data_IF_232876976382
#
_entry.id   IF_232876976382
#
_cell.length_a   1.000
_cell.length_b   1.000
_cell.length_c   1.000
_cell.angle_alpha   90.00
_cell.angle_beta   90.00
_cell.angle_gamma   90.00
#
_symmetry.space_group_name_H-M   'P 1'
#
loop_
_entity.id
_entity.type
_entity.pdbx_description
1 polymer ?
#
# COMPACT_ATOMS: atom_id res chain seq x y z
N UNK A 1 -17.90 20.01 5.05
CA UNK A 1 -18.01 18.44 5.76
C UNK A 1 -17.88 17.28 4.57
N UNK A 2 -18.29 17.15 3.82
CA UNK A 2 -19.00 16.26 2.58
C UNK A 2 -17.19 16.17 1.78
N UNK A 3 -16.71 17.13 1.29
CA UNK A 3 -15.34 16.62 0.75
C UNK A 3 -14.17 15.99 1.40
N UNK A 4 -13.53 16.25 2.75
CA UNK A 4 -12.49 15.46 3.03
C UNK A 4 -13.11 13.90 3.50
N UNK A 5 -14.40 14.19 3.84
CA UNK A 5 -15.28 12.47 4.39
C UNK A 5 -14.83 11.73 3.01
N UNK A 6 -15.86 12.34 2.41
CA UNK A 6 -15.31 11.24 1.25
C UNK A 6 -14.23 10.83 0.49
N UNK A 7 -13.81 12.07 0.13
CA UNK A 7 -12.26 11.65 0.08
C UNK A 7 -11.31 10.70 0.88
N UNK A 8 -11.41 10.05 1.84
CA UNK A 8 -11.19 9.70 3.16
C UNK A 8 -11.51 8.12 3.23
N UNK A 9 -13.09 8.42 2.35
CA UNK A 9 -13.36 6.68 2.21
C UNK A 9 -13.44 6.21 0.57
N UNK A 10 -12.83 6.92 -0.05
CA UNK A 10 -12.59 6.73 -1.50
C UNK A 10 -11.06 6.16 -1.40
N UNK A 11 -10.20 6.52 -0.38
CA UNK A 11 -9.46 6.11 -0.44
C UNK A 11 -8.96 4.74 0.46
N UNK A 12 -9.65 4.83 1.78
CA UNK A 12 -9.56 3.77 2.58
C UNK A 12 -10.29 2.42 1.18
N UNK A 13 -10.90 2.45 0.33
CA UNK A 13 -12.10 1.52 -0.21
C UNK A 13 -10.25 1.10 -0.85
N UNK A 14 -9.69 2.03 -1.67
CA UNK A 14 -8.65 1.31 -2.50
C UNK A 14 -7.40 0.41 -1.86
N UNK A 15 -7.30 1.08 -0.72
CA UNK A 15 -6.27 1.34 0.31
C UNK A 15 -6.64 -0.71 0.92
N UNK A 16 -7.83 -0.77 1.07
CA UNK A 16 -8.34 -2.20 1.59
C UNK A 16 -8.36 -2.89 0.39
N UNK A 17 -8.62 -2.76 -0.44
CA UNK A 17 -8.53 -3.48 -2.09
C UNK A 17 -7.10 -3.83 -1.76
N UNK A 18 -6.08 -3.20 -2.61
CA UNK A 18 -5.08 -3.16 -2.91
C UNK A 18 -4.54 -4.28 -1.59
N UNK A 19 -4.51 -3.66 -0.40
CA UNK A 19 -4.03 -4.80 0.79
C UNK A 19 -4.40 -6.41 0.70
N UNK A 20 -5.92 -6.48 0.21
CA UNK A 20 -6.12 -7.72 -0.35
C UNK A 20 -5.78 -8.43 -0.92
N UNK A 21 -5.41 -7.79 -1.87
CA UNK A 21 -4.76 -8.59 -3.31
C UNK A 21 -3.54 -8.92 -2.83
N UNK A 22 -2.67 -8.17 -2.43
CA UNK A 22 -1.00 -8.22 -2.38
C UNK A 22 -0.75 -8.58 -0.92
N UNK A 23 -1.55 -8.27 0.18
CA UNK A 23 -0.82 -9.45 1.63
C UNK A 23 -1.18 -10.57 1.65
N UNK A 24 -0.43 -11.10 2.12
CA UNK A 24 -0.33 -12.72 1.65
C UNK A 24 -0.88 -13.13 3.17
N UNK A 25 0.17 -12.24 4.79
CA UNK A 25 -0.52 -12.73 6.08
C UNK A 25 -1.67 -12.76 6.22
N UNK A 26 -1.99 -14.00 7.51
CA UNK A 26 -2.78 -13.98 8.06
C UNK A 26 -3.92 -13.41 9.39
N UNK A 27 -2.60 -12.52 9.70
CA UNK A 27 -2.32 -11.52 10.88
C UNK A 27 -3.21 -10.34 10.80
N UNK A 28 -3.18 -9.54 9.28
CA UNK A 28 -4.22 -8.65 9.09
C UNK A 28 -4.78 -8.66 7.95
N UNK A 29 -6.27 -8.40 8.09
CA UNK A 29 -7.11 -8.96 6.82
C UNK A 29 -7.31 -7.14 5.83
N UNK A 30 -7.07 -6.55 6.53
CA UNK A 30 -6.99 -4.67 5.54
C UNK A 30 -6.35 -3.95 6.79
N UNK A 31 -5.53 -2.92 6.20
CA UNK A 31 -4.93 -1.64 6.70
C UNK A 31 -6.29 -0.30 6.31
N UNK A 32 -6.24 0.75 7.05
CA UNK A 32 -7.19 2.09 7.13
C UNK A 32 -6.51 3.47 7.27
N UNK A 33 -6.74 4.17 6.73
CA UNK A 33 -6.32 5.45 7.83
C UNK A 33 -7.34 6.35 8.21
N UNK A 34 -7.67 6.35 9.52
CA UNK A 34 -8.12 6.85 10.44
C UNK A 34 -7.99 8.36 10.61
N UNK A 35 -9.20 9.05 10.10
CA UNK A 35 -9.05 10.76 10.37
C UNK A 35 -9.55 11.39 11.58
N UNK A 36 -9.30 11.74 12.41
CA UNK A 36 -9.89 12.52 13.69
C UNK A 36 -10.41 13.67 13.45
N UNK A 37 -10.74 14.50 13.71
CA UNK A 37 -10.99 16.44 13.80
C UNK A 37 -10.89 16.29 14.98
N UNK A 38 -10.00 17.37 15.48
CA UNK A 38 -9.60 17.69 16.70
C UNK A 38 -10.48 18.95 17.30
N UNK A 39 -11.42 18.15 17.93
CA UNK A 39 -12.34 19.50 18.29
C UNK A 39 -12.12 19.92 19.74
N UNK A 40 -11.29 19.80 20.08
CA UNK A 40 -10.55 20.71 21.63
C UNK A 40 -10.20 22.23 20.97
N UNK A 41 -9.27 22.17 19.72
CA UNK A 41 -8.40 23.51 19.16
C UNK A 41 -9.86 24.67 18.79
N UNK A 42 -11.42 24.27 18.63
CA UNK A 42 -12.25 24.94 17.78
C UNK A 42 -12.65 25.96 19.33
N UNK A 43 -12.44 25.54 20.46
CA UNK A 43 -12.78 26.31 21.52
C UNK A 43 -12.21 27.73 22.06
N UNK A 44 -11.03 27.79 21.07
CA UNK A 44 -10.04 29.20 21.46
C UNK A 44 -9.46 29.62 20.03
N UNK A 45 -10.77 30.56 20.30
CA UNK A 45 -10.58 32.07 19.35
C UNK A 45 -10.45 31.91 18.20
N UNK A 46 -10.98 32.06 17.16
CA UNK A 46 -10.62 32.99 16.03
C UNK A 46 -9.59 32.22 14.78
N UNK A 47 -9.79 30.83 15.13
CA UNK A 47 -9.32 29.97 13.86
C UNK A 47 -10.44 29.34 12.78
N UNK A 48 -10.79 29.39 11.72
CA UNK A 48 -11.26 29.05 10.43
C UNK A 48 -10.48 27.95 10.05
N UNK A 49 -9.29 27.65 10.96
CA UNK A 49 -8.65 26.55 9.63
C UNK A 49 -8.61 25.35 11.14
N UNK A 50 -9.46 23.98 10.59
CA UNK A 50 -9.64 22.57 10.95
C UNK A 50 -8.12 22.18 10.83
N UNK A 51 -8.36 21.31 12.34
CA UNK A 51 -6.97 20.48 12.29
C UNK A 51 -7.52 18.61 12.43
N UNK A 52 -6.93 18.07 11.65
CA UNK A 52 -6.78 16.17 11.94
C UNK A 52 -6.15 15.75 12.35
N UNK A 53 -6.30 14.56 12.85
CA UNK A 53 -5.15 13.74 13.35
C UNK A 53 -5.22 12.41 12.47
N UNK A 54 -4.25 11.83 11.74
CA UNK A 54 -4.50 10.58 11.35
C UNK A 54 -3.72 9.68 11.84
N UNK A 55 -4.14 8.34 11.71
CA UNK A 55 -3.50 6.93 11.86
C UNK A 55 -3.70 5.99 11.56
N UNK A 56 -2.72 4.93 10.77
CA UNK A 56 -2.74 4.06 10.06
C UNK A 56 -3.22 3.09 11.10
N UNK A 57 -4.65 2.10 11.11
CA UNK A 57 -4.55 1.63 11.32
C UNK A 57 -5.04 -0.32 10.43
N UNK A 58 -4.34 -1.12 11.29
CA UNK A 58 -4.73 -2.64 11.03
C UNK A 58 -5.55 -2.81 11.70
N UNK A 59 -6.78 -3.72 10.53
CA UNK A 59 -8.03 -4.52 11.10
C UNK A 59 -7.74 -5.95 11.43
N UNK A 60 -7.73 -6.86 11.79
CA UNK A 60 -8.32 -8.49 11.85
C UNK A 60 -9.67 -8.62 12.19
N UNK A 61 -10.35 -9.14 11.33
CA UNK A 61 -11.99 -9.60 11.31
C UNK A 61 -12.17 -11.38 12.26
N UNK A 62 -12.35 -11.25 13.39
CA UNK A 62 -12.57 -12.66 14.30
C UNK A 62 -13.90 -13.14 14.36
N UNK A 63 -13.90 -13.74 12.59
CA UNK A 63 -14.76 -15.26 12.71
C UNK A 63 -14.49 -15.74 13.87
N UNK A 64 -15.56 -16.23 14.65
CA UNK A 64 -15.83 -16.73 15.72
C UNK A 64 -15.45 -18.29 15.40
N UNK A 65 -14.28 -18.75 16.04
CA UNK A 65 -14.38 -20.30 16.63
C UNK A 65 -14.67 -19.78 18.04
N UNK A 66 -15.39 -20.27 19.02
CA UNK A 66 -15.60 -20.26 20.56
C UNK A 66 -13.96 -20.10 21.46
N UNK A 67 -14.18 -18.76 22.31
CA UNK A 67 -14.41 -19.13 23.33
C UNK A 67 -14.99 -18.43 23.93
N UNK A 68 -15.77 -19.30 25.19
CA UNK A 68 -16.51 -18.71 26.00
C UNK A 68 -15.80 -17.65 27.16
N UNK A 69 -16.81 -16.26 27.04
CA UNK A 69 -16.48 -15.26 28.24
C UNK A 69 -17.63 -14.72 28.15
N UNK A 70 -18.79 -15.53 28.65
CA UNK A 70 -19.99 -13.91 29.17
C UNK A 70 -20.43 -12.88 29.10
N UNK A 71 -21.74 -13.19 28.53
CA UNK A 71 -22.55 -11.92 28.08
C UNK A 71 -22.90 -11.31 28.80
N UNK A 72 -22.74 -10.02 29.11
CA UNK A 72 -23.70 -8.63 29.18
C UNK A 72 -23.92 -7.77 28.26
N UNK A 73 -25.14 -7.20 28.17
CA UNK A 73 -25.47 -5.80 27.71
C UNK A 73 -26.07 -6.13 26.41
N UNK A 74 -27.78 -6.07 26.40
CA UNK A 74 -28.95 -6.21 25.26
C UNK A 74 -28.48 -4.67 24.41
N UNK A 75 -27.60 -4.75 23.30
CA UNK A 75 -27.70 -3.44 22.07
C UNK A 75 -28.00 -4.03 20.96
N UNK A 76 -28.77 -4.38 20.09
CA UNK A 76 -28.68 -4.80 18.79
C UNK A 76 -28.03 -3.29 18.04
N UNK A 77 -26.73 -3.78 17.81
CA UNK A 77 -26.04 -3.28 16.72
C UNK A 77 -25.26 -4.57 16.09
N UNK A 78 -25.33 -5.56 14.25
CA UNK A 78 -24.67 -6.89 14.32
C UNK A 78 -23.19 -6.42 14.27
N UNK A 79 -22.65 -7.10 15.42
CA UNK A 79 -21.34 -6.58 16.21
C UNK A 79 -20.11 -7.54 14.89
N UNK A 80 -19.90 -6.86 13.83
CA UNK A 80 -18.74 -7.51 13.90
C UNK A 80 -17.85 -7.21 14.43
N UNK A 81 -17.48 -8.27 14.84
CA UNK A 81 -16.09 -8.06 16.06
C UNK A 81 -14.60 -8.26 15.24
N UNK A 82 -14.32 -6.62 14.76
CA UNK A 82 -13.46 -6.47 14.14
C UNK A 82 -12.10 -5.94 15.29
N UNK A 83 -10.93 -6.97 15.59
CA UNK A 83 -10.15 -5.89 16.32
C UNK A 83 -9.01 -5.03 15.59
N UNK A 84 -9.41 -3.37 15.92
CA UNK A 84 -8.94 -2.63 15.40
C UNK A 84 -7.28 -2.16 16.44
N UNK A 85 -6.20 -1.98 15.69
CA UNK A 85 -4.86 -1.83 16.23
C UNK A 85 -4.22 -0.77 15.61
N UNK A 86 -3.78 0.54 15.93
CA UNK A 86 -2.59 1.15 15.47
C UNK A 86 -1.30 0.41 14.92
N UNK A 87 -0.90 0.87 14.02
CA UNK A 87 0.01 -0.07 13.42
C UNK A 87 1.43 0.78 13.99
N UNK A 88 1.64 1.70 14.40
CA UNK A 88 2.45 2.66 14.59
C UNK A 88 3.62 2.24 15.62
N UNK A 89 4.76 1.14 15.81
CA UNK A 89 5.25 0.83 16.64
C UNK A 89 5.05 -0.84 16.48
N UNK A 90 3.85 -1.60 15.68
CA UNK A 90 3.29 -2.87 16.28
C UNK A 90 3.11 -3.29 14.80
N UNK A 91 3.58 -3.38 13.96
CA UNK A 91 4.36 -3.70 12.31
C UNK A 91 5.26 -3.91 12.05
N UNK A 92 5.76 -5.23 11.52
CA UNK A 92 6.71 -5.62 10.95
C UNK A 92 7.45 -4.43 10.14
N UNK A 93 8.50 -5.01 9.42
CA UNK A 93 9.18 -4.04 8.74
C UNK A 93 8.51 -4.25 6.84
N UNK A 94 8.62 -5.46 6.45
CA UNK A 94 7.86 -5.80 5.22
C UNK A 94 6.38 -5.28 5.73
N UNK A 95 5.27 -5.41 6.60
CA UNK A 95 4.38 -4.58 6.85
C UNK A 95 4.31 -2.79 6.65
N UNK A 96 5.25 -2.66 7.33
CA UNK A 96 5.72 -1.59 6.89
C UNK A 96 5.63 -1.15 5.79
N UNK A 97 6.57 -1.26 4.61
CA UNK A 97 7.12 -1.14 3.81
C UNK A 97 5.60 -1.37 2.27
N UNK A 98 5.05 -2.25 2.64
CA UNK A 98 3.97 -2.72 1.88
C UNK A 98 2.45 -1.73 2.50
N UNK A 99 2.55 -1.89 3.22
CA UNK A 99 1.54 -0.95 3.56
C UNK A 99 1.98 1.13 3.05
N UNK A 100 2.98 1.56 3.33
CA UNK A 100 3.75 2.88 2.45
C UNK A 100 3.59 2.36 0.70
N UNK A 101 3.83 1.50 0.56
CA UNK A 101 3.36 1.53 -0.47
C UNK A 101 1.60 1.93 -1.63
N UNK A 102 1.59 0.68 -0.78
CA UNK A 102 -0.21 0.93 -1.16
C UNK A 102 -0.86 1.99 -0.63
N UNK A 103 -0.83 2.63 0.39
CA UNK A 103 -0.76 4.36 0.88
C UNK A 103 -0.59 5.36 -0.36
N UNK A 104 0.93 5.05 -0.93
CA UNK A 104 0.88 5.67 -2.07
C UNK A 104 0.55 5.36 -3.46
N UNK A 105 0.27 4.24 -3.62
CA UNK A 105 -0.93 4.49 -5.18
C UNK A 105 -2.04 4.90 -4.59
N UNK A 106 -2.89 4.51 -3.12
CA UNK A 106 -3.84 4.72 -3.62
C UNK A 106 -4.04 6.42 -3.29
N UNK A 107 -3.12 7.25 -3.06
CA UNK A 107 -3.48 8.36 -2.09
C UNK A 107 -3.16 9.22 -4.38
N UNK A 108 -1.97 8.74 -5.17
CA UNK A 108 -2.06 8.68 -6.60
C UNK A 108 -3.12 8.62 -7.47
N UNK A 109 -4.15 7.53 -6.80
CA UNK A 109 -5.35 7.22 -7.59
C UNK A 109 -6.17 8.29 -7.25
N UNK A 110 -6.36 8.74 -5.69
CA UNK A 110 -7.56 9.50 -5.15
C UNK A 110 -7.53 11.10 -5.59
N UNK A 111 -6.42 11.49 -5.54
CA UNK A 111 -5.88 12.89 -5.62
C UNK A 111 -5.44 13.50 -6.76
N UNK A 112 -4.60 12.80 -7.26
CA UNK A 112 -3.99 13.05 -8.38
C UNK A 112 -4.72 12.15 -9.94
N UNK A 113 -5.56 13.01 -10.63
CA UNK A 113 -6.55 12.77 -11.60
C UNK A 113 -5.30 12.82 -12.64
N UNK A 114 -5.27 11.52 -13.50
CA UNK A 114 -4.43 11.85 -14.26
C UNK A 114 -2.75 11.84 -13.84
N UNK A 115 -2.25 11.41 -12.91
CA UNK A 115 -0.86 11.05 -12.79
C UNK A 115 -0.50 10.11 -13.31
N UNK A 116 0.41 10.59 -14.70
CA UNK A 116 0.99 9.75 -15.84
C UNK A 116 2.07 8.93 -15.28
N UNK A 117 2.69 9.23 -14.00
CA UNK A 117 3.67 8.46 -13.50
C UNK A 117 4.07 8.34 -11.87
N UNK A 118 4.16 6.90 -11.80
CA UNK A 118 4.95 6.46 -9.93
C UNK A 118 6.90 5.91 -10.26
N UNK A 119 7.06 6.34 -9.27
CA UNK A 119 8.41 5.85 -9.20
C UNK A 119 8.49 4.99 -7.62
N UNK A 120 9.22 3.52 -7.48
CA UNK A 120 9.35 2.95 -6.48
C UNK A 120 10.48 2.79 -6.51
N UNK A 121 11.01 3.40 -5.92
CA UNK A 121 12.55 2.78 -5.17
C UNK A 121 12.30 1.47 -4.30
N UNK A 122 13.53 0.83 -4.85
CA UNK A 122 13.19 -0.74 -3.95
C UNK A 122 12.13 -1.50 -2.88
N UNK A 123 11.03 -1.52 -4.05
CA UNK A 123 10.09 -1.92 -3.57
C UNK A 123 9.92 -3.17 -2.87
N UNK A 124 10.87 -4.29 -3.06
CA UNK A 124 10.98 -5.06 -2.39
C UNK A 124 11.46 -5.24 -0.94
N UNK A 125 12.22 -4.34 -0.60
CA UNK A 125 12.46 -4.12 0.85
C UNK A 125 11.79 -4.87 1.66
N UNK A 126 12.62 -5.99 2.70
CA UNK A 126 12.33 -6.84 3.49
C UNK A 126 10.72 -7.46 3.43
N UNK A 127 10.66 -7.49 2.19
CA UNK A 127 9.23 -8.33 1.62
C UNK A 127 9.90 -9.80 1.10
N UNK A 128 9.02 -10.61 2.07
CA UNK A 128 9.32 -12.27 1.48
C UNK A 128 8.88 -12.27 -0.08
N UNK A 129 9.45 -13.74 -0.16
CA UNK A 129 9.24 -14.10 -1.95
C UNK A 129 7.28 -13.82 -2.24
N UNK A 130 6.94 -14.60 -0.99
CA UNK A 130 4.89 -14.56 -1.15
C UNK A 130 4.36 -13.04 -1.56
N UNK A 131 5.39 -12.36 -0.86
CA UNK A 131 4.36 -10.71 -1.08
C UNK A 131 5.00 -9.62 -2.12
N UNK A 132 6.55 -10.61 -2.89
CA UNK A 132 6.99 -10.08 -3.76
C UNK A 132 6.09 -10.35 -4.56
N UNK A 133 5.66 -11.70 -5.13
CA UNK A 133 5.04 -12.13 -6.12
C UNK A 133 3.50 -10.95 -6.54
N UNK A 134 3.06 -11.63 -5.35
CA UNK A 134 1.47 -10.48 -4.97
C UNK A 134 1.54 -9.40 -5.33
N UNK A 135 3.02 -8.12 -4.78
CA UNK A 135 3.49 -6.99 -5.27
C UNK A 135 3.59 -6.84 -6.92
N UNK A 136 4.17 -7.57 -7.08
CA UNK A 136 4.35 -7.56 -8.65
C UNK A 136 3.08 -7.26 -9.74
N UNK A 137 2.53 -8.92 -9.40
CA UNK A 137 0.97 -9.15 -9.64
C UNK A 137 0.29 -7.83 -9.65
N UNK A 138 0.01 -7.25 -8.59
CA UNK A 138 -1.12 -6.07 -8.38
C UNK A 138 -0.11 -4.53 -8.52
N UNK A 139 0.94 -4.33 -9.40
CA UNK A 139 1.38 -3.36 -9.86
C UNK A 139 1.06 -3.35 -11.19
N UNK A 140 1.36 -4.64 -11.79
CA UNK A 140 0.87 -4.81 -13.11
C UNK A 140 -0.97 -5.01 -13.63
N UNK A 141 -1.30 -5.65 -13.04
CA UNK A 141 -2.99 -5.04 -13.04
C UNK A 141 -3.29 -3.79 -12.41
N UNK A 142 -3.05 -3.25 -11.50
CA UNK A 142 -3.14 -1.84 -11.42
C UNK A 142 -2.83 -0.35 -12.75
N UNK A 143 -2.21 -0.90 -13.66
CA UNK A 143 -1.75 0.00 -14.81
C UNK A 143 -3.01 0.55 -15.81
N UNK A 144 -3.49 2.18 -15.48
CA UNK A 144 -4.36 2.89 -16.22
C UNK A 144 -3.90 3.10 -17.67
N UNK A 145 -4.72 3.02 -18.61
CA UNK A 145 -3.94 3.06 -19.83
C UNK A 145 -3.44 4.48 -20.25
N UNK A 146 -3.11 5.29 -19.12
CA UNK A 146 -1.98 6.61 -19.38
C UNK A 146 -1.45 6.68 -17.90
N UNK A 147 -0.45 5.37 -18.17
CA UNK A 147 0.53 5.13 -16.71
C UNK A 147 1.57 4.52 -16.80
N UNK A 148 2.36 5.48 -16.62
CA UNK A 148 4.30 4.96 -16.36
C UNK A 148 4.35 4.95 -14.90
N UNK A 149 4.98 3.64 -14.87
CA UNK A 149 5.70 2.75 -13.53
C UNK A 149 7.33 2.76 -13.45
N UNK A 150 8.37 3.39 -13.42
CA UNK A 150 9.27 3.31 -12.75
C UNK A 150 9.57 2.53 -11.57
N UNK A 151 10.48 1.54 -11.65
CA UNK A 151 10.95 0.51 -10.69
C UNK A 151 12.51 0.56 -10.68
N UNK A 152 13.13 0.88 -9.45
CA UNK A 152 14.29 0.79 -9.49
C UNK A 152 14.61 -0.73 -8.40
N UNK A 153 15.29 -1.34 -8.69
CA UNK A 153 15.60 -2.86 -7.86
C UNK A 153 16.85 -3.16 -8.36
N UNK A 154 17.39 -4.10 -7.33
CA UNK A 154 18.40 -5.10 -7.34
C UNK A 154 17.35 -6.13 -7.22
N UNK A 155 16.70 -6.29 -7.21
CA UNK A 155 16.03 -8.11 -6.96
C UNK A 155 16.02 -8.35 -8.75
N UNK A 156 16.56 -8.99 -9.14
CA UNK A 156 16.28 -10.16 -10.27
C UNK A 156 15.25 -10.98 -10.64
N UNK A 157 14.32 -11.54 -9.30
CA UNK A 157 13.67 -12.18 -9.59
C UNK A 157 12.32 -11.44 -9.49
N UNK A 158 12.01 -10.06 -8.67
CA UNK A 158 11.49 -8.97 -8.78
C UNK A 158 11.71 -8.53 -10.67
N UNK A 159 12.28 -8.35 -10.99
CA UNK A 159 12.00 -7.67 -12.46
C UNK A 159 11.87 -8.89 -13.68
N UNK A 160 12.27 -10.88 -13.42
CA UNK A 160 11.94 -11.00 -14.16
C UNK A 160 9.96 -11.84 -13.79
N UNK A 161 9.82 -11.36 -12.76
CA UNK A 161 8.19 -10.71 -12.27
C UNK A 161 7.50 -10.18 -13.41
N UNK A 162 8.12 -9.23 -13.23
CA UNK A 162 7.28 -7.97 -13.99
C UNK A 162 7.55 -8.01 -15.33
N UNK A 163 8.99 -8.84 -15.98
CA UNK A 163 8.88 -9.15 -17.54
C UNK A 163 7.90 -9.98 -18.29
N UNK A 164 7.38 -10.74 -16.86
CA UNK A 164 6.45 -12.06 -17.63
C UNK A 164 4.96 -11.05 -17.88
N UNK A 165 4.80 -9.84 -17.64
CA UNK A 165 3.74 -8.90 -18.34
C UNK A 165 4.21 -8.58 -19.64
N UNK A 166 3.05 -8.77 -20.54
CA UNK A 166 3.31 -8.36 -22.25
C UNK A 166 3.80 -6.84 -21.95
N UNK A 167 3.79 -6.12 -20.92
CA UNK A 167 4.31 -4.93 -21.61
C UNK A 167 5.61 -4.35 -20.65
N UNK A 168 6.57 -5.02 -20.45
CA UNK A 168 8.42 -4.92 -20.40
C UNK A 168 9.07 -5.79 -21.26
N UNK A 169 9.65 -5.22 -22.44
CA UNK A 169 10.07 -5.55 -23.30
C UNK A 169 11.58 -5.76 -22.81
N UNK A 170 11.81 -4.62 -22.21
CA UNK A 170 13.27 -4.26 -21.70
C UNK A 170 13.58 -3.46 -20.52
N UNK A 171 14.46 -3.69 -20.08
CA UNK A 171 14.88 -3.10 -18.70
C UNK A 171 16.28 -2.25 -18.86
N UNK A 172 16.50 -1.48 -17.56
CA UNK A 172 17.76 -0.44 -17.80
C UNK A 172 19.40 -1.68 -17.29
N UNK A 173 19.86 -1.90 -17.08
CA UNK A 173 21.02 -2.00 -16.22
C UNK A 173 21.43 -1.00 -16.16
N UNK A 174 22.27 -0.70 -14.31
CA UNK A 174 23.08 0.23 -13.91
C UNK A 174 23.97 -0.38 -13.54
N UNK A 175 25.60 -0.11 -14.34
CA UNK A 175 27.01 -0.41 -13.82
C UNK A 175 27.47 0.21 -13.30
N UNK A 176 28.98 0.19 -13.11
CA UNK A 176 30.17 1.08 -13.24
C UNK A 176 30.83 0.59 -14.10
N UNK A 177 31.98 1.41 -14.98
CA UNK A 177 33.05 0.90 -16.00
C UNK A 177 34.00 0.37 -14.99
N UNK A 178 35.67 0.67 -15.59
CA UNK A 178 36.34 0.63 -15.45
C UNK A 178 37.11 1.35 -14.74
N UNK A 179 36.93 2.59 -15.20
CA UNK A 179 37.14 3.86 -14.50
C UNK A 179 35.88 4.48 -13.53
N UNK A 180 35.53 3.63 -12.75
CA UNK A 180 34.65 4.01 -11.62
C UNK A 180 32.84 4.84 -12.24
N UNK A 181 33.08 5.30 -13.30
CA UNK A 181 31.93 6.19 -13.59
C UNK A 181 30.48 5.14 -14.18
N UNK A 182 29.57 5.74 -13.82
CA UNK A 182 27.81 5.18 -13.65
C UNK A 182 27.88 4.52 -15.31
N UNK A 183 27.69 3.84 -15.87
CA UNK A 183 26.80 3.31 -17.35
C UNK A 183 25.80 2.83 -17.20
N UNK A 184 24.82 3.15 -18.36
CA UNK A 184 23.44 2.55 -18.46
C UNK A 184 23.27 1.78 -19.66
N UNK A 185 22.73 0.39 -19.49
CA UNK A 185 22.58 -0.72 -20.29
C UNK A 185 21.57 -0.77 -20.81
N UNK A 186 20.26 -0.99 -21.92
CA UNK A 186 19.01 -1.34 -22.40
C UNK A 186 19.25 -2.44 -22.42
N UNK A 187 18.59 -3.54 -22.08
CA UNK A 187 18.75 -5.11 -22.05
C UNK A 187 17.54 -5.67 -22.08
N UNK A 188 16.98 -6.40 -23.23
CA UNK A 188 15.49 -6.79 -23.76
C UNK A 188 15.36 -8.07 -22.37
N UNK A 189 14.36 -8.00 -21.74
CA UNK A 189 14.02 -9.23 -20.77
C UNK A 189 14.24 -11.01 -21.33
N UNK A 190 13.76 -11.02 -22.70
CA UNK A 190 14.32 -12.42 -22.72
C UNK A 190 15.30 -13.00 -23.01
N UNK A 191 16.30 -12.13 -22.71
CA UNK A 191 17.87 -12.61 -23.36
C UNK A 191 18.61 -13.20 -22.49
N UNK A 192 18.12 -12.30 -20.28
CA UNK A 192 18.76 -11.93 -20.09
C UNK A 192 18.73 -12.91 -18.57
N UNK A 193 17.29 -13.80 -18.71
CA UNK A 193 16.53 -15.11 -17.76
C UNK A 193 16.58 -15.81 -18.25
N UNK A 194 17.15 -16.15 -19.93
CA UNK A 194 17.34 -17.34 -20.70
C UNK A 194 18.34 -18.08 -21.04
#
# INVERSE_FOLDING_TARGET
MSYHAVKMADLNKIIRELWRSTYRGNDIDYIEICSEEDTAAALNVCRTRRTYNYRVVMVKTTTGSMSVSRPKSKNNTSCNNEARLDMRGRCSAGQKVLASLIIRLALAEVFCLHCGVLALDEPTTNLDRENIESLAYALVESRQKNFQLIVITHDEDFVELLGRSDYVENFFLLSRDAQGLSEIRKVPIGEHFH
#
